data_IF_029852799346
#
_entry.id   IF_029852799346
#
_cell.length_a   1.000
_cell.length_b   1.000
_cell.length_c   1.000
_cell.angle_alpha   90.00
_cell.angle_beta   90.00
_cell.angle_gamma   90.00
#
_symmetry.space_group_name_H-M   'P 1'
#
loop_
_entity.id
_entity.type
_entity.pdbx_description
1 polymer ?
#
# COMPACT_ATOMS: atom_id res chain seq x y z
N UNK A 1 15.99 -11.80 45.73
CA UNK A 1 15.14 -12.93 44.91
C UNK A 1 14.12 -13.13 44.92
N UNK A 2 14.10 -12.03 43.32
CA UNK A 2 12.39 -11.92 42.84
C UNK A 2 12.41 -12.76 41.35
N UNK A 3 11.76 -14.01 41.59
CA UNK A 3 11.24 -14.71 40.49
C UNK A 3 10.71 -13.83 38.73
N UNK A 4 11.15 -13.35 37.97
CA UNK A 4 10.86 -12.84 36.78
C UNK A 4 10.24 -14.40 36.04
N UNK A 5 8.16 -14.25 36.28
CA UNK A 5 7.48 -15.59 35.90
C UNK A 5 7.85 -14.52 33.98
N UNK A 6 8.68 -15.37 33.32
CA UNK A 6 8.13 -14.84 31.54
C UNK A 6 6.78 -16.03 30.88
N UNK A 7 5.96 -14.41 30.75
CA UNK A 7 4.97 -14.41 29.81
C UNK A 7 5.37 -15.47 28.62
N UNK A 8 5.71 -16.88 28.53
CA UNK A 8 5.58 -17.49 27.45
C UNK A 8 4.39 -17.61 26.51
N UNK A 9 3.85 -17.01 25.58
CA UNK A 9 2.83 -17.02 24.43
C UNK A 9 3.12 -16.63 23.38
N UNK A 10 3.53 -15.75 23.14
CA UNK A 10 3.33 -14.96 22.13
C UNK A 10 4.78 -15.17 20.39
N UNK A 11 5.96 -15.31 21.67
CA UNK A 11 7.30 -15.58 20.86
C UNK A 11 7.25 -17.12 19.46
N UNK A 12 6.56 -18.14 20.40
CA UNK A 12 6.19 -19.40 19.87
C UNK A 12 5.16 -19.43 18.21
N UNK A 13 4.08 -18.34 18.29
CA UNK A 13 3.44 -18.55 17.31
C UNK A 13 4.02 -17.88 15.64
N UNK A 14 4.47 -16.78 16.16
CA UNK A 14 5.30 -15.90 15.21
C UNK A 14 6.06 -16.29 14.44
N UNK A 15 7.13 -17.23 15.03
CA UNK A 15 8.31 -18.17 14.70
C UNK A 15 8.02 -19.01 13.21
N UNK A 16 6.87 -19.43 14.02
CA UNK A 16 5.53 -20.58 12.71
C UNK A 16 5.40 -20.14 11.71
N UNK A 17 4.93 -18.80 12.11
CA UNK A 17 4.35 -17.86 10.87
C UNK A 17 5.38 -17.82 9.86
N UNK A 18 6.64 -17.28 9.96
CA UNK A 18 7.51 -17.27 9.31
C UNK A 18 8.17 -18.59 8.38
N UNK A 19 7.91 -19.26 9.12
CA UNK A 19 8.53 -20.73 8.22
C UNK A 19 7.44 -21.36 7.44
N UNK A 20 6.13 -21.16 7.57
CA UNK A 20 5.17 -21.67 6.73
C UNK A 20 4.95 -20.68 5.26
N UNK A 21 5.48 -19.70 5.10
CA UNK A 21 4.76 -18.89 3.95
C UNK A 21 5.71 -17.55 3.90
N UNK A 22 6.52 -17.82 2.97
CA UNK A 22 8.03 -16.95 2.56
C UNK A 22 7.57 -16.05 1.60
N UNK A 23 6.16 -15.57 1.38
CA UNK A 23 5.26 -14.22 0.48
C UNK A 23 5.42 -13.07 1.65
N UNK A 24 5.67 -12.09 0.62
CA UNK A 24 5.27 -10.81 1.39
C UNK A 24 3.78 -10.65 1.72
N UNK A 25 3.04 -10.71 0.10
CA UNK A 25 1.38 -10.95 0.65
C UNK A 25 0.77 -11.71 1.72
N UNK A 26 1.65 -13.33 1.05
CA UNK A 26 0.71 -13.85 2.45
C UNK A 26 0.90 -13.51 3.69
N UNK A 27 2.11 -12.81 4.49
CA UNK A 27 2.48 -12.16 5.87
C UNK A 27 1.12 -11.61 5.64
N UNK A 28 1.06 -10.65 4.63
CA UNK A 28 -0.05 -9.11 4.78
C UNK A 28 -1.41 -10.17 4.80
N UNK A 29 -1.31 -10.76 4.17
CA UNK A 29 -3.13 -11.04 4.00
C UNK A 29 -3.57 -11.93 5.60
N UNK A 30 -2.44 -12.67 5.96
CA UNK A 30 -2.42 -13.43 7.15
C UNK A 30 -2.77 -12.49 8.26
N UNK A 31 -1.57 -11.39 8.70
CA UNK A 31 -2.33 -9.82 9.72
C UNK A 31 -3.46 -9.32 9.50
N UNK A 32 -4.32 -9.66 8.35
CA UNK A 32 -5.12 -8.61 7.57
C UNK A 32 -5.92 -10.08 8.15
N UNK A 33 -6.23 -10.90 8.35
CA UNK A 33 -7.43 -12.06 8.85
C UNK A 33 -7.03 -12.25 10.53
N UNK A 34 -5.83 -12.22 11.18
CA UNK A 34 -6.04 -12.56 12.28
C UNK A 34 -6.43 -11.18 13.31
N UNK A 35 -5.73 -10.06 12.95
CA UNK A 35 -5.99 -8.93 14.05
C UNK A 35 -7.03 -8.19 13.45
N UNK A 36 -8.26 -8.36 12.62
CA UNK A 36 -9.22 -8.38 11.97
C UNK A 36 -10.12 -6.68 12.27
N UNK A 37 -10.19 -7.03 14.08
CA UNK A 37 -10.90 -5.95 15.04
C UNK A 37 -9.32 -5.37 15.64
N UNK A 38 -8.27 -5.34 15.74
CA UNK A 38 -7.56 -4.29 16.21
C UNK A 38 -7.23 -3.32 15.07
N UNK A 39 -6.60 -2.41 16.08
CA UNK A 39 -6.09 -0.88 14.94
C UNK A 39 -5.27 -1.06 14.07
N UNK A 40 -5.05 -0.54 12.47
CA UNK A 40 -4.16 -0.16 11.80
C UNK A 40 -3.76 0.45 11.60
N UNK A 41 -3.90 1.35 11.08
CA UNK A 41 -3.70 3.30 10.59
C UNK A 41 -4.37 3.64 11.31
N UNK A 42 -3.66 4.52 11.72
CA UNK A 42 -4.41 6.37 12.72
C UNK A 42 -3.95 7.59 11.82
N UNK A 43 -4.99 8.77 11.07
CA UNK A 43 -4.16 9.91 11.12
C UNK A 43 -4.15 10.76 11.76
N UNK A 44 -2.94 11.46 12.41
CA UNK A 44 -2.96 12.55 13.35
C UNK A 44 -4.18 13.39 13.36
N UNK A 45 -4.86 13.14 15.16
CA UNK A 45 -6.05 14.34 15.12
C UNK A 45 -7.14 13.78 14.08
N UNK A 46 -7.12 12.46 13.01
CA UNK A 46 -8.27 12.16 12.38
C UNK A 46 -9.04 10.45 12.77
N UNK A 47 -8.94 10.30 11.49
CA UNK A 47 -9.74 8.71 11.82
C UNK A 47 -8.83 7.45 12.12
N UNK A 48 -8.94 6.36 12.82
CA UNK A 48 -8.35 5.40 12.96
C UNK A 48 -9.45 4.30 12.39
N UNK A 49 -8.63 3.64 11.49
CA UNK A 49 -8.67 2.26 10.35
C UNK A 49 -8.36 0.97 11.17
N UNK A 50 -9.31 0.19 11.74
CA UNK A 50 -9.09 -1.28 12.05
C UNK A 50 -8.41 -2.02 10.87
N UNK A 51 -7.71 -3.58 11.01
CA UNK A 51 -7.94 -4.41 10.20
C UNK A 51 -8.62 -4.70 8.90
N UNK A 52 -9.90 -4.95 9.66
CA UNK A 52 -11.29 -4.74 8.65
C UNK A 52 -12.14 -3.69 7.82
N UNK A 53 -11.71 -2.31 7.97
CA UNK A 53 -11.60 -1.42 7.64
C UNK A 53 -10.43 -1.14 6.30
N UNK A 54 -9.17 -1.54 6.79
CA UNK A 54 -8.34 -1.40 5.45
C UNK A 54 -8.55 -2.70 4.35
N UNK A 55 -8.98 -4.08 4.91
CA UNK A 55 -9.23 -4.87 4.11
C UNK A 55 -10.19 -4.54 3.32
N UNK A 56 -11.92 -4.16 3.77
CA UNK A 56 -13.16 -3.54 3.11
C UNK A 56 -12.50 -2.70 2.09
N UNK A 57 -11.40 -1.56 2.11
CA UNK A 57 -11.15 -0.62 1.67
C UNK A 57 -10.45 -0.96 0.53
N UNK A 58 -9.06 -1.87 0.51
CA UNK A 58 -8.05 -2.36 -0.02
C UNK A 58 -9.44 -3.36 -1.54
N UNK A 59 -10.11 -3.80 -0.96
CA UNK A 59 -11.37 -4.39 -1.50
C UNK A 59 -11.96 -3.67 -2.42
N UNK A 60 -12.17 -2.65 -2.09
CA UNK A 60 -13.34 -1.78 -2.80
C UNK A 60 -12.26 -1.07 -4.37
N UNK A 61 -10.98 -0.72 -3.70
CA UNK A 61 -10.04 -0.29 -4.41
C UNK A 61 -9.52 -1.76 -5.62
N UNK A 62 -9.69 -2.65 -5.15
CA UNK A 62 -9.65 -3.47 -6.17
C UNK A 62 -10.55 -3.81 -7.23
N UNK A 63 -12.07 -3.74 -6.59
CA UNK A 63 -13.02 -3.33 -7.62
C UNK A 63 -12.54 -2.04 -8.46
N UNK A 64 -12.75 -1.11 -7.98
CA UNK A 64 -11.82 0.31 -9.22
C UNK A 64 -11.09 -0.33 -10.10
N UNK A 65 -9.78 -0.82 -9.70
CA UNK A 65 -8.93 -0.97 -10.67
C UNK A 65 -8.92 -1.62 -11.60
N UNK A 66 -10.27 -2.85 -11.58
CA UNK A 66 -10.48 -3.86 -12.18
C UNK A 66 -11.77 -3.32 -13.21
N UNK A 67 -12.57 -1.96 -12.96
CA UNK A 67 -13.12 -1.35 -13.95
C UNK A 67 -12.51 -1.02 -14.52
N UNK A 68 -11.72 0.22 -14.11
CA UNK A 68 -10.46 0.76 -14.67
C UNK A 68 -10.08 0.21 -16.25
N UNK A 69 -10.08 -1.06 -16.46
CA UNK A 69 -9.07 -1.62 -17.40
C UNK A 69 -7.37 -1.69 -16.83
N UNK A 70 -7.27 -1.99 -15.34
CA UNK A 70 -5.99 -1.90 -14.67
C UNK A 70 -6.05 -3.82 -14.52
N UNK A 71 -4.99 -3.86 -15.09
CA UNK A 71 -4.32 -5.40 -15.26
C UNK A 71 -2.84 -5.79 -13.95
N UNK A 72 -2.88 -6.98 -13.32
CA UNK A 72 -1.66 -7.43 -13.14
C UNK A 72 -0.48 -7.24 -13.80
N UNK A 73 0.36 -6.53 -12.94
CA UNK A 73 1.59 -5.50 -13.31
C UNK A 73 1.67 -4.44 -14.24
N UNK A 74 0.23 -4.17 -14.13
CA UNK A 74 0.32 -2.47 -13.96
C UNK A 74 0.89 -2.01 -13.38
N UNK A 75 1.53 -0.69 -13.45
CA UNK A 75 2.39 0.55 -13.10
C UNK A 75 0.89 1.39 -12.58
N UNK A 76 0.72 1.76 -10.93
CA UNK A 76 0.29 2.70 -10.44
C UNK A 76 1.05 4.01 -9.92
N UNK A 77 0.91 4.97 -10.23
CA UNK A 77 0.97 6.20 -9.73
C UNK A 77 0.80 6.39 -8.29
N UNK A 78 1.53 6.68 -6.99
CA UNK A 78 0.72 7.32 -5.76
C UNK A 78 2.03 8.53 -5.07
N UNK A 79 1.56 9.68 -4.64
CA UNK A 79 1.73 10.90 -5.08
C UNK A 79 0.70 11.55 -3.75
N UNK A 80 1.51 12.01 -2.74
CA UNK A 80 0.64 12.42 -0.99
C UNK A 80 1.04 12.51 -0.33
N UNK A 81 0.86 13.17 0.66
CA UNK A 81 1.83 13.04 2.10
C UNK A 81 1.06 11.90 2.95
N UNK A 82 2.01 11.70 3.68
CA UNK A 82 1.47 10.49 4.78
C UNK A 82 -0.06 9.93 5.03
N UNK A 83 -0.47 9.55 5.11
CA UNK A 83 -1.62 9.23 5.29
C UNK A 83 -1.84 8.00 5.29
N UNK A 84 -3.33 7.25 6.33
CA UNK A 84 -3.61 6.04 5.97
C UNK A 84 -4.33 5.86 4.95
N UNK A 85 -4.55 6.35 3.89
CA UNK A 85 -5.40 6.07 2.65
C UNK A 85 -4.06 5.49 1.98
N UNK A 86 -3.22 6.58 1.81
CA UNK A 86 -1.80 6.35 1.15
C UNK A 86 -1.43 4.88 1.41
N UNK A 87 -1.26 4.87 2.54
CA UNK A 87 -1.00 3.10 3.16
C UNK A 87 -1.36 2.13 2.94
N UNK A 88 -3.05 2.39 2.78
CA UNK A 88 -4.17 1.59 2.37
C UNK A 88 -4.11 1.55 0.85
N UNK A 89 -3.88 2.25 -0.11
CA UNK A 89 -3.82 2.51 -1.56
C UNK A 89 -2.54 1.67 -2.00
N UNK A 90 -1.35 1.95 -1.19
CA UNK A 90 0.04 1.18 -1.46
C UNK A 90 -0.38 0.15 -1.58
N UNK A 91 -0.46 -0.74 -0.09
CA UNK A 91 -0.91 -2.16 0.09
C UNK A 91 -1.94 -2.82 -0.71
N UNK A 92 -3.29 -2.12 -1.36
CA UNK A 92 -4.26 -2.08 -2.32
C UNK A 92 -3.42 -2.44 -3.57
N UNK A 93 -2.68 -1.63 -4.19
CA UNK A 93 -1.69 -1.80 -5.27
C UNK A 93 -1.11 -3.31 -5.26
N UNK A 94 -0.26 -3.67 -4.43
CA UNK A 94 0.43 -4.97 -4.13
C UNK A 94 -0.29 -5.76 -4.27
N UNK A 95 -1.42 -5.76 -3.10
CA UNK A 95 -2.27 -7.28 -3.18
C UNK A 95 -3.02 -7.39 -4.30
N UNK A 96 -3.68 -6.53 -5.21
CA UNK A 96 -3.68 -6.66 -6.51
C UNK A 96 -2.87 -7.33 -7.51
N UNK A 97 -1.39 -7.33 -7.07
CA UNK A 97 -0.56 -7.53 -7.84
C UNK A 97 -0.17 -6.51 -9.23
N UNK A 98 -0.59 -5.28 -9.13
CA UNK A 98 0.03 -4.44 -9.56
C UNK A 98 1.34 -3.71 -8.81
N UNK A 99 2.52 -3.19 -9.82
CA UNK A 99 3.39 -2.42 -9.72
C UNK A 99 3.37 -0.57 -8.66
N UNK A 100 3.72 -1.21 -7.42
CA UNK A 100 4.02 0.58 -7.00
C UNK A 100 4.44 1.73 -7.56
N UNK A 101 4.34 2.33 -7.50
CA UNK A 101 5.45 3.82 -8.04
C UNK A 101 4.84 4.83 -7.09
N UNK A 102 5.83 4.86 -5.92
CA UNK A 102 5.81 6.24 -4.97
C UNK A 102 7.14 7.09 -5.49
N UNK A 103 5.74 8.63 -5.45
CA UNK A 103 6.27 9.38 -6.01
C UNK A 103 6.07 10.47 -4.93
N UNK A 104 7.29 11.33 -4.50
CA UNK A 104 7.62 11.99 -3.63
C UNK A 104 6.46 13.31 -3.29
N UNK A 105 5.91 13.35 -2.53
CA UNK A 105 4.36 14.82 -2.57
C UNK A 105 5.38 15.94 -2.83
N UNK A 106 6.82 16.22 -2.52
CA UNK A 106 7.44 17.41 -2.63
C UNK A 106 8.29 17.81 -4.29
N UNK A 107 7.86 16.55 -5.06
CA UNK A 107 8.35 17.16 -6.41
C UNK A 107 7.48 18.30 -7.04
N UNK A 108 8.18 18.51 -8.00
CA UNK A 108 7.49 19.65 -8.80
C UNK A 108 6.65 19.17 -10.27
N UNK A 109 5.34 19.55 -10.61
CA UNK A 109 4.31 18.67 -11.52
C UNK A 109 5.04 18.25 -12.56
N UNK A 110 6.21 18.89 -13.22
CA UNK A 110 6.68 18.57 -14.23
C UNK A 110 7.92 16.71 -14.16
N UNK A 111 8.45 16.83 -12.80
CA UNK A 111 9.18 15.47 -11.97
C UNK A 111 8.22 14.52 -12.13
N UNK A 112 6.76 15.12 -11.67
CA UNK A 112 5.98 14.15 -11.35
C UNK A 112 4.90 13.40 -12.59
N UNK A 113 4.86 14.38 -13.51
CA UNK A 113 4.43 14.02 -14.92
C UNK A 113 5.43 12.82 -16.05
N UNK A 114 6.65 13.20 -15.95
CA UNK A 114 7.59 12.93 -16.12
C UNK A 114 7.83 11.17 -15.27
N UNK A 115 7.75 10.91 -14.23
CA UNK A 115 8.04 9.75 -13.83
C UNK A 115 6.73 8.99 -13.59
N UNK A 116 5.51 9.50 -13.98
CA UNK A 116 4.24 8.87 -14.19
C UNK A 116 4.53 8.13 -16.38
N UNK A 117 4.94 9.13 -16.89
CA UNK A 117 5.27 8.33 -18.19
C UNK A 117 6.35 7.75 -17.95
N UNK A 118 7.22 7.86 -17.94
CA UNK A 118 8.85 7.03 -18.03
C UNK A 118 8.31 5.56 -17.31
N UNK A 119 7.30 5.87 -16.12
CA UNK A 119 7.12 4.12 -15.46
C UNK A 119 6.17 3.72 -16.27
N UNK A 120 5.28 4.09 -17.08
CA UNK A 120 4.57 3.91 -18.06
C UNK A 120 2.72 3.59 -16.78
N UNK A 121 2.86 3.91 -16.07
CA UNK A 121 1.73 4.28 -14.79
C UNK A 121 0.48 4.07 -15.46
N UNK A 122 -0.83 3.65 -15.42
CA UNK A 122 -1.95 3.03 -15.90
C UNK A 122 -3.01 3.75 -14.83
N UNK A 123 -2.75 3.79 -14.12
CA UNK A 123 -3.20 4.97 -12.50
C UNK A 123 -2.34 5.91 -12.21
N UNK A 124 -3.28 6.64 -11.64
CA UNK A 124 -2.33 8.03 -10.63
C UNK A 124 -3.31 8.38 -9.52
N UNK A 125 -3.11 8.08 -8.36
CA UNK A 125 -3.09 8.43 -7.00
C UNK A 125 -3.12 9.49 -6.58
N UNK A 126 -3.66 10.57 -6.05
CA UNK A 126 -2.88 11.94 -5.81
C UNK A 126 -3.38 12.86 -4.73
N UNK A 127 -2.94 13.12 -3.66
CA UNK A 127 -3.11 14.17 -2.83
C UNK A 127 -3.61 15.07 -3.57
N UNK A 128 -4.67 15.62 -2.73
CA UNK A 128 -5.55 17.14 -3.36
C UNK A 128 -4.25 18.33 -3.77
N UNK A 129 -3.26 18.24 -2.73
CA UNK A 129 -2.27 19.55 -2.94
C UNK A 129 -1.40 19.10 -4.10
N UNK A 130 -1.30 18.05 -4.43
CA UNK A 130 -0.74 17.83 -5.67
C UNK A 130 -0.98 17.47 -6.90
N UNK A 131 -2.27 17.48 -6.64
CA UNK A 131 -3.27 17.42 -7.71
C UNK A 131 -3.65 18.92 -8.34
N UNK A 132 -3.79 20.01 -7.97
CA UNK A 132 -4.34 21.33 -7.91
C UNK A 132 -2.99 21.85 -8.89
N UNK A 133 -2.07 21.31 -8.91
CA UNK A 133 -0.77 21.47 -9.61
C UNK A 133 -0.49 20.70 -10.54
N UNK A 134 -0.91 19.49 -10.94
CA UNK A 134 -1.15 18.25 -12.02
C UNK A 134 -1.66 18.69 -13.43
N UNK A 135 -1.36 18.57 -14.59
CA UNK A 135 -2.16 18.73 -16.02
C UNK A 135 -2.71 17.16 -15.99
N UNK A 136 -3.54 16.40 -15.92
CA UNK A 136 -3.93 15.60 -16.67
C UNK A 136 -3.40 14.80 -18.19
N UNK A 137 -3.93 15.84 -19.25
CA UNK A 137 -3.17 16.04 -20.25
C UNK A 137 -1.71 15.92 -20.45
N UNK A 138 -0.84 15.96 -19.63
CA UNK A 138 0.32 15.64 -19.77
C UNK A 138 0.95 14.16 -19.81
N UNK A 139 -0.57 12.81 -19.42
CA UNK A 139 0.10 11.77 -19.04
C UNK A 139 -1.38 11.47 -19.79
N UNK A 140 -1.03 10.98 -20.97
CA UNK A 140 -2.04 10.65 -22.05
C UNK A 140 -2.64 8.99 -21.65
N UNK A 141 -1.62 8.51 -21.63
CA UNK A 141 -1.64 6.38 -20.71
C UNK A 141 -2.30 6.48 -20.10
N UNK A 142 -2.35 7.40 -18.74
CA UNK A 142 -3.12 7.07 -17.63
C UNK A 142 -4.76 7.14 -17.76
N UNK A 143 -5.43 5.77 -17.35
CA UNK A 143 -7.13 5.45 -17.48
C UNK A 143 -7.37 5.89 -16.11
N UNK A 144 -7.05 5.92 -15.58
CA UNK A 144 -7.73 6.42 -13.62
C UNK A 144 -6.76 7.22 -12.73
N UNK A 145 -7.30 8.14 -12.59
CA UNK A 145 -7.21 9.51 -11.90
C UNK A 145 -7.90 9.69 -10.52
N UNK A 146 -7.40 9.15 -9.04
CA UNK A 146 -8.38 9.13 -8.49
C UNK A 146 -7.55 9.74 -7.11
N UNK A 147 -8.11 10.73 -5.97
CA UNK A 147 -8.01 11.32 -5.37
C UNK A 147 -7.40 10.61 -3.92
N UNK A 148 -6.49 10.57 -3.26
CA UNK A 148 -6.20 9.54 -1.85
C UNK A 148 -6.79 10.66 -1.05
N UNK A 149 -7.00 11.73 -0.92
CA UNK A 149 -8.24 12.27 0.12
C UNK A 149 -9.80 11.47 1.14
N UNK A 150 -10.06 10.77 -0.52
CA UNK A 150 -11.76 10.55 -0.23
C UNK A 150 -11.76 9.51 -1.26
N UNK A 151 -10.76 8.80 -1.96
CA UNK A 151 -11.33 8.09 -2.54
C UNK A 151 -12.34 8.60 -4.16
N UNK A 152 -11.94 9.90 -4.14
CA UNK A 152 -12.73 10.28 -5.41
C UNK A 152 -11.69 10.01 -6.49
N UNK A 153 -12.57 10.15 -7.51
CA UNK A 153 -12.24 9.42 -9.27
C UNK A 153 -12.78 10.79 -9.81
N UNK A 154 -11.99 11.11 -10.58
CA UNK A 154 -11.67 12.62 -11.14
C UNK A 154 -12.42 12.32 -12.40
N UNK A 155 -11.76 11.48 -13.44
CA UNK A 155 -11.80 10.79 -15.34
C UNK A 155 -13.79 9.99 -15.25
N UNK A 156 -13.97 9.34 -14.16
CA UNK A 156 -14.63 8.02 -14.20
C UNK A 156 -15.65 8.34 -13.28
N UNK A 157 -16.61 9.78 -12.72
CA UNK A 157 -17.40 9.41 -11.86
C UNK A 157 -18.60 8.79 -12.27
N UNK A 158 -18.84 8.17 -12.62
CA UNK A 158 -19.59 6.84 -12.60
C UNK A 158 -19.83 5.68 -11.52
N UNK A 159 -18.19 5.44 -12.23
CA UNK A 159 -17.79 4.09 -11.15
C UNK A 159 -18.08 3.96 -9.60
N UNK A 160 -17.71 5.20 -9.05
CA UNK A 160 -17.14 5.64 -8.05
C UNK A 160 -18.79 5.21 -7.45
N UNK A 161 -19.69 6.11 -7.59
CA UNK A 161 -21.15 5.54 -7.10
C UNK A 161 -21.52 4.13 -7.21
N UNK A 162 -21.06 3.62 -8.31
CA UNK A 162 -21.50 2.15 -7.98
C UNK A 162 -20.58 1.19 -7.51
N UNK A 163 -19.68 1.56 -7.03
CA UNK A 163 -18.37 0.81 -6.23
C UNK A 163 -19.28 -0.16 -4.66
N UNK A 164 -19.59 0.47 -4.41
CA UNK A 164 -20.42 0.53 -3.25
C UNK A 164 -21.64 -0.80 -3.52
N UNK A 165 -22.46 -0.80 -4.57
CA UNK A 165 -23.35 -1.33 -5.56
C UNK A 165 -22.27 -2.80 -5.61
N UNK A 166 -21.23 -2.42 -6.40
CA UNK A 166 -20.51 -4.05 -7.23
C UNK A 166 -19.69 -4.85 -6.05
N UNK A 167 -19.40 -3.92 -4.54
CA UNK A 167 -18.95 -4.89 -3.77
C UNK A 167 -20.29 -5.17 -2.96
N UNK A 168 -21.40 -5.03 -2.99
CA UNK A 168 -22.65 -5.56 -2.24
C UNK A 168 -23.31 -6.84 -3.22
N UNK A 169 -22.70 -6.89 -4.48
CA UNK A 169 -22.99 -7.85 -5.09
C UNK A 169 -22.20 -8.88 -5.00
N UNK A 170 -20.93 -8.44 -4.89
CA UNK A 170 -19.65 -9.54 -4.44
C UNK A 170 -20.09 -10.23 -3.02
N UNK A 171 -20.20 -9.33 -2.07
CA UNK A 171 -20.01 -9.94 -0.98
C UNK A 171 -22.15 -10.17 -0.39
N UNK A 172 -22.71 -10.15 -0.94
CA UNK A 172 -24.18 -10.22 -0.16
C UNK A 172 -24.29 -10.09 0.85
N UNK A 173 -23.80 -10.94 1.90
CA UNK A 173 -23.86 -11.18 3.20
C UNK A 173 -23.14 -10.74 4.12
N UNK A 174 -21.98 -10.29 4.03
CA UNK A 174 -20.78 -9.42 4.67
C UNK A 174 -19.94 -10.03 3.97
N UNK A 175 -18.52 -9.36 4.15
CA UNK A 175 -17.20 -9.45 4.19
C UNK A 175 -16.56 -9.31 5.41
N UNK A 176 -15.75 -10.20 5.34
CA UNK A 176 -15.31 -11.64 6.25
C UNK A 176 -13.66 -11.07 6.27
N UNK A 177 -13.11 -11.63 7.34
CA UNK A 177 -11.76 -11.97 7.19
C UNK A 177 -11.40 -13.38 6.29
N UNK A 178 -12.28 -14.24 5.84
CA UNK A 178 -12.74 -15.57 5.33
C UNK A 178 -12.25 -14.83 3.93
N UNK A 179 -12.96 -13.37 3.25
CA UNK A 179 -13.05 -13.16 2.16
C UNK A 179 -11.73 -12.56 1.38
N UNK A 180 -10.81 -12.22 2.25
CA UNK A 180 -9.56 -11.48 1.81
C UNK A 180 -8.92 -12.58 1.54
N UNK A 181 -8.49 -12.15 -0.05
CA UNK A 181 -7.38 -12.89 -1.02
C UNK A 181 -6.34 -12.20 -1.58
N UNK A 182 -5.49 -12.51 -1.08
CA UNK A 182 -4.57 -11.29 -2.12
C UNK A 182 -4.04 -12.14 -3.28
N UNK A 183 -3.43 -11.11 -4.40
CA UNK A 183 -2.03 -11.49 -5.28
C UNK A 183 -1.18 -12.77 -4.87
N UNK A 184 -0.90 -13.79 -5.35
CA UNK A 184 -0.08 -14.95 -5.09
C UNK A 184 1.39 -14.53 -6.27
N UNK A 185 2.12 -13.76 -5.54
CA UNK A 185 3.23 -13.40 -6.19
C UNK A 185 4.49 -14.52 -6.10
N UNK A 186 5.22 -14.08 -7.13
CA UNK A 186 6.70 -14.45 -7.28
C UNK A 186 7.31 -13.70 -6.41
N UNK A 187 8.63 -14.37 -6.08
CA UNK A 187 9.76 -13.35 -5.25
C UNK A 187 10.41 -12.68 -6.26
N UNK A 188 10.38 -12.83 -7.67
CA UNK A 188 11.30 -11.87 -8.21
C UNK A 188 10.23 -11.16 -9.14
N UNK A 189 8.76 -11.07 -9.14
CA UNK A 189 8.04 -10.44 -9.58
C UNK A 189 8.54 -8.51 -9.04
N UNK A 190 8.24 -8.01 -9.88
CA UNK A 190 8.20 -6.46 -9.54
C UNK A 190 7.28 -5.69 -8.69
N UNK A 191 7.57 -5.56 -7.34
CA UNK A 191 6.10 -5.10 -6.57
C UNK A 191 6.50 -3.38 -6.75
N UNK A 192 7.41 -2.77 -6.56
CA UNK A 192 7.96 -1.62 -6.59
C UNK A 192 8.85 -0.90 -7.31
N UNK A 193 8.24 0.24 -8.19
CA UNK A 193 9.52 0.86 -8.91
C UNK A 193 9.40 1.99 -8.32
N UNK A 194 10.89 2.79 -7.78
CA UNK A 194 10.83 3.56 -7.12
C UNK A 194 11.94 5.13 -7.96
N UNK A 195 11.58 6.28 -7.82
CA UNK A 195 12.33 7.13 -7.90
C UNK A 195 13.40 7.88 -7.34
N UNK A 196 14.46 7.75 -7.53
CA UNK A 196 15.48 8.48 -6.71
C UNK A 196 16.00 10.07 -7.63
N UNK A 197 15.88 11.10 -6.34
CA UNK A 197 16.78 12.56 -7.06
C UNK A 197 18.06 11.94 -7.62
N UNK A 198 18.23 11.69 -8.62
CA UNK A 198 19.60 11.41 -9.47
C UNK A 198 20.07 13.06 -8.80
N UNK A 199 21.91 12.99 -9.30
CA UNK A 199 22.20 14.14 -9.71
C UNK A 199 22.60 14.27 -11.09
N UNK A 200 22.44 13.92 -11.89
CA UNK A 200 21.77 14.14 -13.08
C UNK A 200 20.21 14.39 -13.08
N UNK A 201 20.09 15.50 -14.48
CA UNK A 201 18.65 15.62 -14.70
C UNK A 201 17.77 14.85 -14.90
N UNK A 202 18.00 13.55 -14.67
CA UNK A 202 16.71 12.76 -15.07
C UNK A 202 16.70 11.53 -13.75
N UNK A 203 15.16 11.57 -13.27
CA UNK A 203 15.25 10.71 -12.14
C UNK A 203 15.59 9.17 -12.70
N UNK A 204 16.06 8.02 -11.86
CA UNK A 204 16.48 6.92 -12.43
C UNK A 204 15.22 6.10 -11.38
N UNK A 205 14.63 5.03 -11.94
CA UNK A 205 13.78 4.24 -11.36
C UNK A 205 14.67 2.89 -11.02
N UNK A 206 14.30 2.86 -9.67
CA UNK A 206 14.94 1.17 -9.10
C UNK A 206 13.81 0.49 -9.08
N UNK A 207 13.92 -0.73 -9.75
CA UNK A 207 13.40 -2.05 -9.42
C UNK A 207 13.64 -3.12 -8.29
N UNK A 208 12.20 -2.88 -7.58
CA UNK A 208 12.20 -3.64 -6.44
C UNK A 208 11.20 -4.98 -6.39
N UNK A 209 11.71 -5.98 -6.07
CA UNK A 209 11.01 -7.32 -6.45
C UNK A 209 10.13 -7.45 -5.03
N UNK A 210 9.46 -8.78 -5.19
CA UNK A 210 8.60 -8.82 -3.47
C UNK A 210 9.65 -9.49 -2.79
N UNK A 211 10.94 -10.02 -2.89
CA UNK A 211 11.79 -11.01 -2.12
C UNK A 211 12.23 -9.83 -1.37
N UNK A 212 12.65 -8.74 -2.07
CA UNK A 212 12.95 -7.35 -1.33
C UNK A 212 12.20 -6.95 -0.06
N UNK A 213 11.03 -7.00 -0.47
CA UNK A 213 10.03 -6.61 0.51
C UNK A 213 10.04 -7.25 1.69
N UNK A 214 10.18 -8.32 1.37
CA UNK A 214 9.87 -9.64 2.12
C UNK A 214 11.27 -9.57 3.09
N UNK A 215 12.49 -9.92 2.34
CA UNK A 215 13.92 -9.44 3.26
C UNK A 215 13.88 -8.44 3.85
N UNK A 216 12.97 -7.55 3.59
CA UNK A 216 13.44 -6.01 4.93
C UNK A 216 12.55 -6.20 5.89
N UNK A 217 11.09 -6.62 5.71
CA UNK A 217 10.55 -7.67 6.96
C UNK A 217 11.22 -8.45 7.65
N UNK A 218 11.28 -9.34 6.80
CA UNK A 218 12.40 -10.18 7.80
C UNK A 218 13.29 -9.65 9.12
N UNK A 219 14.43 -8.65 7.90
CA UNK A 219 15.72 -7.94 8.74
C UNK A 219 14.66 -6.89 10.07
N UNK A 220 13.83 -6.55 10.15
CA UNK A 220 13.40 -5.82 10.69
C UNK A 220 12.52 -6.14 11.93
N UNK A 221 12.06 -7.63 11.46
CA UNK A 221 11.31 -8.23 12.69
C UNK A 221 13.06 -8.85 13.17
N UNK A 222 14.06 -9.35 13.16
CA UNK A 222 15.44 -9.98 13.56
C UNK A 222 16.06 -8.90 14.29
N UNK A 223 16.13 -7.62 13.90
CA UNK A 223 16.66 -6.61 14.46
C UNK A 223 16.05 -5.55 15.35
N UNK A 224 14.80 -5.27 15.40
CA UNK A 224 14.05 -4.13 15.89
C UNK A 224 12.99 -5.21 17.06
N UNK A 225 13.39 -5.74 17.97
CA UNK A 225 12.99 -6.96 19.12
C UNK A 225 12.20 -6.60 20.27
N UNK A 226 12.38 -4.90 20.24
CA UNK A 226 12.02 -4.40 20.74
C UNK A 226 10.63 -3.64 20.39
N UNK A 227 9.74 -3.29 18.93
CA UNK A 227 8.70 -3.87 18.78
C UNK A 227 8.11 -4.77 18.90
N UNK A 228 6.77 -4.28 19.76
CA UNK A 228 5.65 -5.64 19.78
C UNK A 228 4.49 -5.57 18.93
N UNK A 229 3.42 -6.61 18.73
CA UNK A 229 2.16 -6.34 18.13
C UNK A 229 1.51 -5.47 19.34
N UNK A 230 0.82 -4.26 18.83
CA UNK A 230 0.17 -3.26 19.85
C UNK A 230 1.03 -2.32 19.81
N UNK A 231 2.06 -2.32 19.14
CA UNK A 231 2.57 -0.78 19.58
C UNK A 231 2.24 0.09 18.56
N UNK A 232 2.35 1.48 18.77
CA UNK A 232 2.14 2.34 17.56
C UNK A 232 3.50 3.18 16.97
N UNK A 233 3.70 3.08 16.23
CA UNK A 233 5.14 3.45 15.55
C UNK A 233 4.65 4.92 14.46
N UNK A 234 5.31 6.18 14.82
CA UNK A 234 4.77 6.90 14.18
C UNK A 234 5.50 7.52 12.70
N UNK A 235 4.51 7.62 11.71
CA UNK A 235 5.46 7.40 10.43
C UNK A 235 5.81 9.10 9.85
N UNK A 236 6.81 9.09 10.25
CA UNK A 236 7.13 10.56 10.25
C UNK A 236 8.28 11.38 9.09
N UNK A 237 8.90 9.99 8.24
CA UNK A 237 9.36 10.53 7.50
C UNK A 237 8.45 10.01 5.36
N UNK A 238 8.35 10.84 4.88
CA UNK A 238 7.49 10.40 3.72
C UNK A 238 7.63 8.80 3.52
N UNK A 239 6.49 8.27 3.01
CA UNK A 239 6.27 7.08 2.67
C UNK A 239 6.62 6.28 1.73
N UNK A 240 6.79 7.69 0.45
CA UNK A 240 7.26 7.57 -0.71
C UNK A 240 8.65 7.30 -0.78
N UNK A 241 9.61 7.20 0.10
CA UNK A 241 10.90 7.45 0.26
C UNK A 241 11.15 6.30 0.99
N UNK A 242 12.35 5.87 0.51
CA UNK A 242 12.59 4.28 0.63
C UNK A 242 12.55 3.85 2.22
N UNK A 243 13.13 4.89 2.69
CA UNK A 243 13.22 5.25 4.24
C UNK A 243 12.51 4.51 4.80
N UNK A 244 11.29 5.40 4.72
CA UNK A 244 9.90 5.83 5.40
C UNK A 244 9.49 4.43 4.99
N UNK A 245 9.20 4.26 3.65
CA UNK A 245 8.37 2.50 3.02
C UNK A 245 9.16 1.52 3.83
N UNK A 246 10.41 1.30 4.19
CA UNK A 246 10.89 0.03 4.77
C UNK A 246 10.67 -0.25 5.97
N UNK A 247 11.22 1.18 7.04
CA UNK A 247 11.01 1.31 8.69
C UNK A 247 9.33 1.48 9.30
N UNK A 248 8.75 2.43 8.42
CA UNK A 248 7.29 2.48 9.39
C UNK A 248 6.32 2.02 8.24
N UNK A 249 6.68 1.69 7.33
CA UNK A 249 5.21 1.28 6.75
C UNK A 249 5.09 -0.40 6.33
N UNK A 250 6.08 -1.21 6.29
CA UNK A 250 6.21 -2.24 5.79
C UNK A 250 6.59 -3.47 7.54
N UNK A 251 6.64 -2.61 8.31
CA UNK A 251 6.97 -3.19 9.69
C UNK A 251 5.81 -2.83 10.57
#
# INVERSE_FOLDING_TARGET
>A
MLSLQHSHGYSGSFLNYITMDNRFLGLIERSMKEHWDLPAFSDYNGHTFHFKDVARRIEKFHILLEHAGIKKGDKVAIVGRNSSNWAICFFGILAYGAVAVPILHEFKPDNIHHIVNHSGAKAVLAGSSNWENMNEKMMPDVKLFMMLDNFSIIEVRTIRDRINEYFGKKYPRSFTANDVKYHIEDPEELAVLNYTSGTTSFSKGVMIPYRSLWSNTQFAYDRLPFIHPGDNIVCMLPMAHMYGLAFEVLN
#
